data_IF_470587279266
#
_entry.id   IF_470587279266
#
_cell.length_a   1.000
_cell.length_b   1.000
_cell.length_c   1.000
_cell.angle_alpha   90.00
_cell.angle_beta   90.00
_cell.angle_gamma   90.00
#
_symmetry.space_group_name_H-M   'P 1'
#
loop_
_entity.id
_entity.type
_entity.pdbx_description
1 polymer ?
#
# COMPACT_ATOMS: atom_id res chain seq x y z
N UNK A 1 4.01 -20.07 -31.35
CA UNK A 1 3.10 -19.56 -31.05
C UNK A 1 3.42 -18.94 -29.68
N UNK A 2 3.90 -19.50 -28.73
CA UNK A 2 4.75 -18.99 -26.96
C UNK A 2 5.82 -17.64 -27.91
N UNK A 3 6.27 -18.00 -28.28
CA UNK A 3 7.24 -17.38 -28.96
C UNK A 3 6.89 -15.79 -29.33
N UNK A 4 5.38 -15.54 -29.63
CA UNK A 4 5.15 -14.35 -30.23
C UNK A 4 4.61 -13.27 -28.81
N UNK A 5 4.05 -14.06 -27.96
CA UNK A 5 3.67 -13.54 -26.61
C UNK A 5 4.57 -12.96 -25.94
N UNK A 6 4.59 -11.16 -26.18
CA UNK A 6 5.75 -10.26 -25.49
C UNK A 6 5.17 -9.19 -24.90
N UNK A 7 4.33 -9.52 -24.66
CA UNK A 7 3.57 -8.80 -23.72
C UNK A 7 4.04 -8.96 -21.74
N UNK A 8 4.39 -7.84 -20.96
CA UNK A 8 4.35 -8.32 -19.66
C UNK A 8 3.31 -8.91 -19.05
N UNK A 9 2.08 -8.74 -19.78
CA UNK A 9 0.82 -9.11 -18.44
C UNK A 9 0.69 -10.93 -18.81
N UNK A 10 1.71 -11.02 -19.96
CA UNK A 10 1.68 -12.92 -19.44
C UNK A 10 2.23 -13.64 -17.98
N UNK A 11 2.97 -12.58 -17.67
CA UNK A 11 3.25 -13.05 -16.02
C UNK A 11 2.06 -13.52 -15.43
N UNK A 12 1.39 -12.79 -15.33
CA UNK A 12 -0.11 -13.06 -14.67
C UNK A 12 -0.60 -14.34 -14.23
N UNK A 13 -0.54 -15.01 -15.62
CA UNK A 13 -1.21 -15.98 -16.03
C UNK A 13 -0.12 -17.36 -15.93
N UNK A 14 -0.35 -18.51 -15.74
CA UNK A 14 0.14 -20.08 -15.77
C UNK A 14 0.63 -20.24 -17.21
N UNK A 15 1.51 -19.53 -17.77
CA UNK A 15 2.01 -19.40 -19.10
C UNK A 15 2.26 -21.09 -19.32
N UNK A 16 2.55 -21.92 -18.76
CA UNK A 16 2.99 -23.64 -19.35
C UNK A 16 1.86 -24.11 -18.94
N UNK A 17 0.90 -23.98 -18.91
CA UNK A 17 -0.70 -24.47 -18.57
C UNK A 17 -1.39 -23.76 -19.80
N UNK A 18 -1.34 -23.27 -20.44
CA UNK A 18 -1.78 -22.81 -21.72
C UNK A 18 -2.41 -23.42 -22.59
N UNK A 19 -3.63 -24.16 -23.09
CA UNK A 19 -4.01 -25.18 -23.40
C UNK A 19 -5.23 -24.59 -24.44
N UNK A 20 -5.29 -24.95 -25.63
CA UNK A 20 -6.05 -24.53 -27.01
C UNK A 20 -7.64 -25.51 -26.82
N UNK A 21 -8.73 -24.47 -26.92
CA UNK A 21 -9.75 -25.33 -26.52
C UNK A 21 -10.71 -24.79 -27.20
N UNK A 22 -11.84 -25.04 -27.59
CA UNK A 22 -13.25 -24.90 -28.57
C UNK A 22 -14.19 -24.84 -27.54
N UNK A 23 -14.38 -23.29 -27.40
CA UNK A 23 -15.39 -23.01 -26.72
C UNK A 23 -16.74 -22.14 -28.00
N UNK A 24 -17.74 -22.96 -27.38
CA UNK A 24 -19.31 -22.69 -28.11
C UNK A 24 -19.00 -23.04 -30.46
N UNK A 25 -17.69 -24.13 -30.64
CA UNK A 25 -17.50 -24.22 -31.47
C UNK A 25 -16.50 -23.09 -32.18
N UNK A 26 -15.83 -22.06 -31.52
CA UNK A 26 -14.63 -21.63 -31.67
C UNK A 26 -13.05 -21.63 -31.35
N UNK A 27 -12.56 -21.72 -31.77
CA UNK A 27 -11.39 -22.07 -31.64
C UNK A 27 -10.33 -20.70 -30.81
N UNK A 28 -9.50 -21.07 -29.59
CA UNK A 28 -9.66 -20.04 -28.42
C UNK A 28 -8.34 -20.42 -28.03
N UNK A 29 -7.28 -19.93 -27.32
CA UNK A 29 -6.41 -20.19 -26.18
C UNK A 29 -6.87 -19.70 -24.91
N UNK A 30 -6.70 -20.97 -23.98
CA UNK A 30 -7.20 -20.93 -22.09
C UNK A 30 -5.96 -20.56 -21.95
N UNK A 31 -6.22 -19.19 -20.85
CA UNK A 31 -5.20 -18.64 -19.76
C UNK A 31 -5.28 -19.12 -18.74
N UNK A 32 -4.81 -19.88 -17.90
CA UNK A 32 -5.22 -20.25 -16.27
C UNK A 32 -4.75 -18.82 -15.70
N UNK A 33 -5.19 -18.55 -14.57
CA UNK A 33 -4.57 -17.33 -14.09
C UNK A 33 -3.85 -17.80 -12.65
N UNK A 34 -2.69 -16.67 -12.72
CA UNK A 34 -1.37 -17.09 -11.62
C UNK A 34 -2.23 -16.79 -10.47
N UNK A 35 -3.67 -16.10 -9.92
CA UNK A 35 -3.42 -15.63 -8.55
C UNK A 35 -3.92 -16.74 -8.06
N UNK A 36 -3.28 -16.87 -6.57
CA UNK A 36 -4.37 -17.51 -5.49
C UNK A 36 -5.56 -18.39 -5.59
N UNK A 37 -6.40 -17.07 -5.81
CA UNK A 37 -7.77 -17.11 -5.96
C UNK A 37 -8.19 -16.77 -7.11
N UNK A 38 -8.44 -17.07 -8.12
CA UNK A 38 -8.98 -16.22 -9.55
C UNK A 38 -10.63 -16.08 -9.43
N UNK A 39 -11.34 -14.37 -9.90
CA UNK A 39 -12.33 -14.57 -9.51
C UNK A 39 -13.22 -14.62 -10.59
N UNK A 40 -13.02 -15.83 -11.31
CA UNK A 40 -13.89 -16.47 -12.67
C UNK A 40 -14.06 -17.29 -12.27
N UNK A 41 -15.30 -17.46 -12.28
CA UNK A 41 -15.65 -19.50 -12.52
C UNK A 41 -14.82 -20.16 -12.97
N UNK A 42 -14.42 -19.91 -14.22
CA UNK A 42 -13.98 -20.77 -15.24
C UNK A 42 -12.01 -20.86 -14.63
N UNK A 43 -11.43 -20.03 -13.71
CA UNK A 43 -10.24 -20.45 -13.16
C UNK A 43 -9.10 -19.51 -14.24
N UNK A 44 -9.62 -18.85 -15.55
CA UNK A 44 -8.85 -18.19 -16.28
C UNK A 44 -9.38 -17.77 -17.28
N UNK A 45 -9.21 -17.38 -18.24
CA UNK A 45 -9.84 -16.33 -19.39
C UNK A 45 -9.42 -17.11 -20.89
N UNK A 46 -10.23 -16.93 -21.68
CA UNK A 46 -10.53 -17.18 -22.92
C UNK A 46 -9.90 -16.22 -23.96
N UNK A 47 -8.62 -16.79 -24.88
CA UNK A 47 -8.57 -15.42 -25.57
C UNK A 47 -8.80 -16.42 -27.58
N UNK A 48 -10.10 -15.79 -28.20
CA UNK A 48 -10.24 -16.38 -29.37
C UNK A 48 -9.50 -16.09 -30.62
N UNK A 49 -9.07 -17.65 -31.44
CA UNK A 49 -8.08 -16.84 -32.39
C UNK A 49 -8.99 -16.83 -34.00
N UNK A 50 -9.67 -17.11 -33.97
CA UNK A 50 -10.92 -16.75 -35.31
C UNK A 50 -11.23 -15.12 -35.56
N UNK A 51 -10.44 -14.18 -34.44
CA UNK A 51 -10.53 -13.03 -34.84
C UNK A 51 -9.67 -12.02 -34.90
N UNK A 52 -9.46 -10.90 -35.39
CA UNK A 52 -8.72 -10.17 -36.17
C UNK A 52 -7.32 -9.56 -34.57
N UNK A 53 -8.12 -9.07 -33.93
CA UNK A 53 -7.60 -9.27 -32.42
C UNK A 53 -6.74 -10.84 -31.80
N UNK A 54 -6.87 -11.72 -32.33
CA UNK A 54 -5.80 -12.86 -31.80
C UNK A 54 -4.70 -12.35 -31.25
N UNK A 55 -4.40 -11.34 -31.38
CA UNK A 55 -3.03 -10.95 -30.51
C UNK A 55 -3.44 -10.09 -29.51
N UNK A 56 -4.64 -9.69 -29.36
CA UNK A 56 -4.88 -8.54 -28.59
C UNK A 56 -4.57 -8.90 -27.02
N UNK A 57 -4.35 -8.27 -25.97
CA UNK A 57 -4.03 -8.81 -24.69
C UNK A 57 -5.06 -7.81 -23.56
N UNK A 58 -6.44 -7.31 -24.47
CA UNK A 58 -7.28 -5.92 -23.59
C UNK A 58 -8.54 -7.63 -22.65
N UNK A 59 -8.47 -8.31 -22.92
CA UNK A 59 -9.22 -9.27 -22.18
C UNK A 59 -8.60 -9.82 -21.36
N UNK A 60 -7.02 -10.21 -21.43
CA UNK A 60 -6.09 -10.60 -20.29
C UNK A 60 -5.77 -9.19 -19.58
N UNK A 61 -5.89 -8.56 -19.75
CA UNK A 61 -5.48 -7.13 -19.36
C UNK A 61 -7.34 -6.78 -17.99
N UNK A 62 -8.22 -6.71 -18.28
CA UNK A 62 -9.23 -6.66 -17.25
C UNK A 62 -9.39 -7.51 -16.60
N UNK A 63 -8.85 -8.83 -17.21
CA UNK A 63 -9.60 -10.52 -16.30
C UNK A 63 -8.17 -10.14 -14.77
N UNK A 64 -6.91 -9.54 -15.03
CA UNK A 64 -5.86 -9.45 -14.64
C UNK A 64 -6.11 -8.37 -13.36
N UNK A 65 -6.88 -7.10 -13.95
CA UNK A 65 -6.97 -6.30 -13.12
C UNK A 65 -8.17 -6.52 -11.98
N UNK A 66 -8.70 -7.40 -12.34
CA UNK A 66 -10.18 -7.74 -11.62
C UNK A 66 -9.44 -8.79 -10.66
N UNK A 67 -8.47 -9.66 -11.06
CA UNK A 67 -7.74 -10.75 -9.95
C UNK A 67 -6.70 -10.29 -9.19
N UNK A 68 -6.01 -9.51 -9.67
CA UNK A 68 -4.99 -8.80 -8.84
C UNK A 68 -4.75 -7.37 -8.58
N UNK A 69 -5.68 -6.93 -9.05
CA UNK A 69 -6.13 -5.55 -9.34
C UNK A 69 -5.20 -4.36 -9.72
N UNK A 70 -5.49 -3.67 -10.02
CA UNK A 70 -4.68 -2.39 -11.30
C UNK A 70 -3.52 -2.14 -11.06
N UNK A 71 -3.02 -1.60 -9.54
CA UNK A 71 -1.91 -1.29 -9.21
C UNK A 71 -0.89 -2.40 -9.22
N UNK A 72 -1.22 -4.33 -9.00
CA UNK A 72 -0.62 -4.87 -9.46
C UNK A 72 -0.07 -5.22 -10.96
N UNK A 73 -1.23 -4.79 -11.89
CA UNK A 73 -1.10 -4.54 -13.41
C UNK A 73 -0.55 -3.73 -13.77
N UNK A 74 -0.15 -2.62 -13.46
CA UNK A 74 0.32 -1.34 -13.93
C UNK A 74 1.84 -1.75 -13.76
N UNK A 75 2.10 -2.45 -12.35
CA UNK A 75 3.25 -2.64 -11.89
C UNK A 75 4.08 -3.31 -12.81
N UNK A 76 3.44 -4.77 -13.18
CA UNK A 76 4.03 -5.51 -14.04
C UNK A 76 4.09 -5.36 -15.21
N UNK A 77 3.44 -4.27 -15.94
CA UNK A 77 3.61 -3.76 -17.20
C UNK A 77 4.79 -2.67 -16.95
N UNK A 78 4.87 -2.08 -16.02
CA UNK A 78 6.44 -1.22 -15.82
C UNK A 78 7.84 -1.71 -15.42
N UNK A 79 7.48 -3.08 -15.43
CA UNK A 79 8.50 -4.50 -15.57
C UNK A 79 9.15 -4.53 -14.04
N UNK A 80 7.77 -4.18 -13.04
CA UNK A 80 8.15 -5.15 -11.56
C UNK A 80 7.59 -6.51 -11.90
N UNK A 81 7.87 -7.34 -10.55
CA UNK A 81 7.07 -8.37 -10.34
C UNK A 81 5.75 -8.43 -10.07
N UNK A 82 4.97 -9.25 -10.45
CA UNK A 82 3.45 -9.32 -9.97
C UNK A 82 3.45 -9.44 -8.04
N UNK A 83 2.75 -8.52 -7.64
CA UNK A 83 2.49 -8.97 -6.31
C UNK A 83 1.31 -8.70 -6.01
N UNK A 84 0.93 -9.76 -5.08
CA UNK A 84 -0.56 -10.21 -4.62
C UNK A 84 -1.42 -8.80 -4.22
N UNK A 85 -2.53 -8.79 -3.41
CA UNK A 85 -3.15 -8.00 -2.97
C UNK A 85 -2.71 -8.25 -1.33
N UNK A 86 -1.72 -7.17 -0.77
CA UNK A 86 -1.19 -7.59 0.39
C UNK A 86 -2.83 -7.09 0.94
N UNK A 87 -3.18 -7.81 2.44
CA UNK A 87 -4.28 -7.74 2.82
C UNK A 87 -4.36 -6.47 4.26
N UNK A 88 -2.99 -6.09 4.05
CA UNK A 88 -2.32 -5.03 5.15
C UNK A 88 -2.79 -3.60 5.07
N UNK A 89 -3.60 -3.31 5.50
CA UNK A 89 -4.53 -1.69 5.98
C UNK A 89 -3.14 -1.02 5.11
N UNK A 90 -2.22 -1.24 5.67
CA UNK A 90 -0.33 -0.42 5.21
C UNK A 90 -0.63 -0.09 3.41
N UNK A 91 -0.57 -1.60 3.31
CA UNK A 91 -0.73 -1.99 1.49
C UNK A 91 -1.78 -1.40 0.56
N UNK A 92 -3.18 -1.30 1.44
CA UNK A 92 -4.33 -0.61 1.07
C UNK A 92 -3.95 1.09 1.01
N UNK A 93 -3.14 1.47 1.84
CA UNK A 93 -3.41 3.08 1.66
C UNK A 93 -1.85 3.68 1.03
N UNK A 94 -0.69 2.74 1.38
CA UNK A 94 0.38 3.13 0.69
C UNK A 94 0.89 3.99 -0.22
N UNK A 95 1.56 5.10 -0.20
CA UNK A 95 1.82 5.85 -1.60
C UNK A 95 2.81 5.22 -1.95
N UNK A 96 3.16 5.60 -3.54
CA UNK A 96 4.32 4.90 -3.72
C UNK A 96 5.61 5.31 -3.52
N UNK A 97 6.48 4.37 -2.80
CA UNK A 97 7.74 4.78 -1.98
C UNK A 97 7.49 4.76 -0.65
N UNK A 98 6.27 4.96 0.03
CA UNK A 98 5.91 4.62 1.27
C UNK A 98 6.38 3.41 2.09
N UNK A 99 7.31 3.28 3.33
CA UNK A 99 7.43 2.61 3.42
C UNK A 99 6.42 2.17 5.03
N UNK A 100 6.58 0.67 5.60
CA UNK A 100 5.76 0.84 6.68
C UNK A 100 6.18 1.43 8.19
N UNK A 101 5.20 1.74 8.94
CA UNK A 101 6.42 1.94 10.15
C UNK A 101 6.76 1.68 10.87
N UNK A 102 8.55 1.55 11.16
CA UNK A 102 8.64 0.06 12.02
C UNK A 102 8.74 0.77 13.15
N UNK A 103 8.69 0.04 14.54
CA UNK A 103 9.11 0.37 15.76
C UNK A 103 10.60 0.47 15.94
N UNK A 104 10.76 1.99 16.15
CA UNK A 104 12.40 2.02 16.44
C UNK A 104 12.59 1.32 17.83
N UNK A 105 13.75 0.68 17.66
CA UNK A 105 14.17 -0.05 18.79
C UNK A 105 15.26 1.36 19.70
N UNK A 106 15.05 2.29 18.76
CA UNK A 106 16.34 3.35 19.51
C UNK A 106 15.44 3.94 20.68
N UNK A 107 16.23 4.12 21.74
CA UNK A 107 15.71 4.92 23.09
C UNK A 107 15.66 6.01 22.45
N UNK A 108 14.33 6.87 22.88
CA UNK A 108 14.21 8.40 22.75
C UNK A 108 15.05 9.37 23.12
N UNK A 109 15.66 10.33 22.77
CA UNK A 109 15.76 11.37 24.07
C UNK A 109 14.95 12.45 24.13
N UNK A 110 14.70 12.97 24.93
CA UNK A 110 13.26 13.51 25.63
C UNK A 110 12.98 14.19 24.77
N UNK A 111 13.87 15.46 23.59
CA UNK A 111 13.52 16.23 22.47
C UNK A 111 12.89 15.21 21.76
N UNK A 112 13.00 13.42 21.57
CA UNK A 112 12.32 13.04 20.49
C UNK A 112 10.93 12.41 20.91
N UNK A 113 10.99 12.13 22.89
CA UNK A 113 9.49 12.36 23.08
C UNK A 113 8.69 13.52 23.02
N UNK A 114 9.23 14.33 23.46
CA UNK A 114 8.55 15.90 23.73
C UNK A 114 7.77 15.78 21.87
N UNK A 115 8.71 15.60 21.03
CA UNK A 115 8.09 15.83 19.29
C UNK A 115 7.18 14.89 19.24
N UNK A 116 7.49 13.66 19.59
CA UNK A 116 6.41 12.63 19.23
C UNK A 116 4.98 12.80 19.85
N UNK A 117 5.11 13.55 21.24
CA UNK A 117 3.72 13.72 22.02
C UNK A 117 3.20 14.41 21.37
N UNK A 118 3.95 15.78 20.93
CA UNK A 118 3.14 16.55 20.01
C UNK A 118 2.09 15.66 18.73
N UNK A 119 2.80 15.02 18.32
CA UNK A 119 2.68 14.82 16.73
C UNK A 119 1.41 13.54 17.29
N UNK A 120 1.35 12.83 17.92
CA UNK A 120 0.45 12.01 18.62
C UNK A 120 -0.74 12.79 18.52
N UNK A 121 -0.76 13.72 19.49
CA UNK A 121 -1.99 14.21 20.09
C UNK A 121 -2.41 14.90 19.15
N UNK A 122 -2.03 15.78 18.13
CA UNK A 122 -2.29 16.56 17.19
C UNK A 122 -3.07 15.53 16.07
N UNK A 123 -2.62 14.33 15.76
CA UNK A 123 -2.49 13.23 14.76
C UNK A 123 -4.29 12.50 15.32
N UNK A 124 -4.00 12.47 17.23
CA UNK A 124 -5.20 12.07 17.06
C UNK A 124 -6.40 12.86 18.14
N UNK A 125 -6.41 13.91 17.42
CA UNK A 125 -7.11 14.97 18.26
C UNK A 125 -7.45 14.74 20.01
N UNK A 126 -6.13 14.61 20.37
CA UNK A 126 -6.56 14.16 21.86
C UNK A 126 -5.80 15.10 22.98
N UNK A 127 -6.73 15.83 24.00
CA UNK A 127 -6.48 17.02 24.68
C UNK A 127 -5.22 16.66 25.60
N UNK A 128 -4.47 18.18 25.61
CA UNK A 128 -3.37 17.26 26.19
C UNK A 128 -3.37 17.32 27.61
N UNK A 129 -4.46 17.35 28.30
CA UNK A 129 -4.09 16.65 29.56
C UNK A 129 -4.13 15.45 29.88
N UNK A 130 -4.46 14.79 28.84
CA UNK A 130 -4.30 13.35 28.82
C UNK A 130 -2.47 13.18 29.45
N UNK A 131 -1.29 13.80 28.90
CA UNK A 131 -0.17 13.83 29.54
C UNK A 131 -0.18 13.21 31.16
N UNK A 132 -1.23 14.04 31.80
CA UNK A 132 -1.33 14.06 33.36
C UNK A 132 -1.69 12.73 33.94
N UNK A 133 -2.24 11.83 32.76
CA UNK A 133 -3.02 10.48 33.79
C UNK A 133 -1.64 9.92 33.81
N UNK A 134 -1.74 9.30 35.23
CA UNK A 134 -0.66 8.65 35.63
C UNK A 134 -0.30 7.40 34.94
N UNK A 135 -1.62 6.14 34.84
CA UNK A 135 -1.26 5.32 34.15
C UNK A 135 -0.48 4.73 33.16
N UNK A 136 -0.54 6.04 32.35
CA UNK A 136 -0.30 6.59 30.49
C UNK A 136 1.24 6.74 31.64
N UNK A 137 1.62 7.60 32.05
CA UNK A 137 2.96 7.88 32.44
C UNK A 137 3.72 7.14 32.90
N UNK A 138 3.14 6.24 33.80
CA UNK A 138 3.54 4.93 33.96
C UNK A 138 4.03 3.82 33.11
N UNK A 139 3.25 4.01 31.98
CA UNK A 139 3.31 2.91 30.86
C UNK A 139 4.91 3.24 30.12
N UNK A 140 4.64 5.01 30.13
CA UNK A 140 5.89 5.48 29.30
C UNK A 140 7.29 5.46 29.82
N UNK A 141 6.93 5.64 30.85
CA UNK A 141 8.59 5.45 32.01
C UNK A 141 8.98 4.38 32.56
N UNK A 142 7.88 3.36 32.27
CA UNK A 142 8.53 1.85 32.32
C UNK A 142 10.04 1.55 31.63
N UNK A 143 10.85 1.44 32.80
CA UNK A 143 12.25 0.71 32.87
C UNK A 143 13.48 1.80 31.64
N UNK A 144 12.35 3.34 32.01
CA UNK A 144 13.68 4.43 31.78
C UNK A 144 13.39 5.97 32.46
N UNK A 145 13.89 5.14 33.95
CA UNK A 145 14.30 6.41 34.74
C UNK A 145 14.64 7.68 34.35
N UNK A 146 15.62 7.86 33.17
CA UNK A 146 16.15 9.16 32.55
C UNK A 146 15.36 9.99 32.12
N UNK A 147 14.19 9.75 31.75
CA UNK A 147 13.06 10.43 30.55
C UNK A 147 12.48 11.57 31.76
N UNK A 148 12.30 12.75 31.18
CA UNK A 148 11.69 13.82 31.63
C UNK A 148 10.62 13.96 30.86
N UNK A 149 9.13 13.98 31.39
CA UNK A 149 7.90 14.21 30.29
C UNK A 149 7.37 15.14 30.52
N UNK A 150 7.54 16.15 29.14
CA UNK A 150 6.65 17.10 29.36
C UNK A 150 5.37 17.51 30.09
N UNK A 151 5.12 18.79 30.93
CA UNK A 151 3.93 18.73 31.16
C UNK A 151 3.04 19.27 29.78
N UNK A 152 1.63 19.59 30.35
CA UNK A 152 0.74 19.66 29.27
C UNK A 152 0.63 20.86 28.95
N UNK A 153 1.16 22.28 29.61
CA UNK A 153 1.66 23.12 29.08
C UNK A 153 2.51 23.52 28.21
N UNK A 154 4.04 22.36 28.50
CA UNK A 154 4.70 22.69 27.72
C UNK A 154 4.22 21.71 26.10
N UNK A 155 3.37 20.82 26.12
CA UNK A 155 3.26 20.38 25.07
C UNK A 155 2.04 21.21 24.14
N UNK A 156 1.28 22.02 25.07
CA UNK A 156 0.16 22.88 24.10
C UNK A 156 1.05 24.10 23.31
N UNK A 157 2.39 24.72 24.35
CA UNK A 157 2.85 25.84 23.54
C UNK A 157 3.56 25.09 21.82
N UNK A 158 4.38 23.87 22.62
CA UNK A 158 4.93 23.43 21.26
C UNK A 158 4.14 22.79 20.35
N UNK A 159 2.65 22.55 20.42
CA UNK A 159 1.91 22.23 18.96
C UNK A 159 1.25 23.58 18.73
N UNK A 160 1.32 25.01 19.45
CA UNK A 160 1.35 26.36 19.14
C UNK A 160 2.24 26.73 18.05
N UNK A 161 3.35 26.34 18.86
CA UNK A 161 4.37 26.95 17.77
C UNK A 161 4.93 26.12 16.33
N UNK A 162 4.30 24.73 16.35
CA UNK A 162 4.55 23.97 15.20
C UNK A 162 3.44 24.51 14.58
N UNK A 163 2.06 24.94 14.83
CA UNK A 163 0.88 25.87 13.89
C UNK A 163 1.66 26.99 13.49
N UNK A 164 2.07 27.99 14.13
CA UNK A 164 2.34 29.24 13.60
C UNK A 164 3.29 28.82 12.70
N UNK A 165 4.55 28.04 12.61
CA UNK A 165 5.43 27.94 11.96
C UNK A 165 4.99 27.16 10.78
N UNK A 166 4.11 26.42 10.49
CA UNK A 166 3.20 25.73 9.34
C UNK A 166 2.63 26.54 8.22
N UNK A 167 2.09 27.92 9.13
CA UNK A 167 1.05 28.70 8.56
C UNK A 167 2.16 29.41 8.10
N UNK A 168 3.13 30.11 8.88
CA UNK A 168 4.40 31.06 7.86
C UNK A 168 5.02 29.88 7.08
N UNK A 169 5.22 28.73 6.68
CA UNK A 169 5.98 27.95 5.63
C UNK A 169 4.74 28.00 4.27
N UNK A 170 3.58 28.02 4.86
CA UNK A 170 2.46 27.75 3.51
C UNK A 170 2.41 29.53 3.00
N UNK A 171 2.34 29.95 3.75
CA UNK A 171 2.50 31.60 3.31
C UNK A 171 3.50 32.36 2.67
N UNK A 172 4.23 31.34 2.84
CA UNK A 172 5.61 31.60 1.80
C UNK A 172 5.85 30.80 0.34
N UNK A 173 5.16 29.61 0.69
CA UNK A 173 4.44 28.86 -0.60
C UNK A 173 3.65 29.32 -1.44
N UNK A 174 2.60 30.33 -1.24
CA UNK A 174 1.26 30.87 -1.59
C UNK A 174 1.90 32.27 -2.41
N UNK A 175 2.46 33.25 -2.20
CA UNK A 175 3.69 33.87 -2.60
C UNK A 175 4.15 33.74 -3.17
#
# INVERSE_FOLDING_TARGET
LKKTWRSPIYALFKIDQVSVEYHNGRLAHFFPCGARKCKFAAGGIRRYQDTLDKLSTANLKQHAVSCWGQEAVDAVIGGDKAKERSGSVFAAFARKGQQPAHHTHRVHTNDDIRANLVRWLTENNCPTNIINNRALCDLLLAGRPSIDLPSCFTISRDICSSFLKCQDRIGKLLQ
#
